data_IF_108408221565
#
_entry.id   IF_108408221565
#
_cell.length_a   1.000
_cell.length_b   1.000
_cell.length_c   1.000
_cell.angle_alpha   90.00
_cell.angle_beta   90.00
_cell.angle_gamma   90.00
#
_symmetry.space_group_name_H-M   'P 1'
#
loop_
_entity.id
_entity.type
_entity.pdbx_description
1 polymer ?
#
# COMPACT_ATOMS: atom_id res chain seq x y z
N UNK A 1 8.34 17.71 12.96
CA UNK A 1 6.90 18.55 12.32
C UNK A 1 8.17 19.69 12.16
N UNK A 2 8.09 20.22 13.61
CA UNK A 2 8.79 21.68 14.09
C UNK A 2 9.85 22.27 14.07
N UNK A 3 10.30 21.48 13.81
CA UNK A 3 11.71 22.28 13.11
C UNK A 3 11.71 23.14 11.61
N UNK A 4 11.93 23.72 11.67
CA UNK A 4 11.93 24.58 10.15
C UNK A 4 13.29 24.70 9.53
N UNK A 5 12.97 24.25 7.87
CA UNK A 5 14.36 23.28 7.26
C UNK A 5 14.56 24.31 5.67
N UNK A 6 13.49 25.68 6.12
CA UNK A 6 12.93 26.25 4.81
C UNK A 6 14.47 26.76 4.04
N UNK A 7 15.32 27.10 4.96
CA UNK A 7 16.56 27.52 4.31
C UNK A 7 17.85 26.52 3.97
N UNK A 8 17.96 25.58 4.46
CA UNK A 8 18.13 23.99 4.03
C UNK A 8 17.73 23.19 3.06
N UNK A 9 16.50 23.55 2.78
CA UNK A 9 15.43 23.27 1.61
C UNK A 9 16.05 24.37 0.39
N UNK A 10 16.20 25.52 0.60
CA UNK A 10 16.31 26.27 -0.51
C UNK A 10 17.85 26.42 -0.85
N UNK A 11 18.87 25.57 -0.27
CA UNK A 11 19.87 25.87 -0.25
C UNK A 11 20.24 24.70 -1.55
N UNK A 12 19.53 23.27 -1.32
CA UNK A 12 19.70 22.58 -2.31
C UNK A 12 19.24 22.89 -4.26
N UNK A 13 19.99 22.82 -4.94
CA UNK A 13 19.46 23.02 -5.97
C UNK A 13 18.55 22.03 -6.98
N UNK A 14 17.67 22.38 -7.71
CA UNK A 14 16.75 21.82 -8.89
C UNK A 14 17.62 20.68 -9.73
N UNK A 15 19.06 21.02 -9.84
CA UNK A 15 19.50 19.99 -10.60
C UNK A 15 20.46 19.35 -9.64
N UNK A 16 20.44 20.07 -8.14
CA UNK A 16 20.92 18.33 -7.67
C UNK A 16 20.31 17.36 -7.86
N UNK A 17 18.79 17.96 -6.43
CA UNK A 17 17.69 16.90 -6.59
C UNK A 17 17.34 16.43 -8.11
N UNK A 18 17.51 17.05 -9.15
CA UNK A 18 16.84 16.02 -10.04
C UNK A 18 17.94 14.55 -10.23
N UNK A 19 19.54 15.59 -10.28
CA UNK A 19 20.37 13.87 -10.34
C UNK A 19 19.93 13.03 -9.08
N UNK A 20 19.91 13.42 -8.07
CA UNK A 20 19.64 12.68 -6.68
C UNK A 20 18.68 12.08 -6.93
N UNK A 21 18.04 12.10 -7.70
CA UNK A 21 16.25 11.00 -7.38
C UNK A 21 16.53 9.99 -8.39
N UNK A 22 17.31 10.52 -9.80
CA UNK A 22 17.60 9.21 -10.50
C UNK A 22 19.01 8.43 -10.19
N UNK A 23 19.72 8.67 -9.21
CA UNK A 23 20.48 7.40 -8.69
C UNK A 23 19.80 5.98 -8.43
N UNK A 24 20.46 4.85 -8.73
CA UNK A 24 19.98 3.95 -7.73
C UNK A 24 20.82 3.93 -6.62
N UNK A 25 19.83 3.43 -5.13
CA UNK A 25 20.13 2.98 -4.11
C UNK A 25 20.08 1.42 -3.75
N UNK A 26 19.00 0.80 -4.36
CA UNK A 26 18.74 -0.66 -4.36
C UNK A 26 19.41 -1.38 -5.14
N UNK A 27 20.28 -1.33 -6.06
CA UNK A 27 21.01 -1.88 -6.23
C UNK A 27 22.11 -2.28 -5.47
N UNK A 28 22.79 -1.37 -4.54
CA UNK A 28 24.04 -1.34 -3.79
C UNK A 28 23.39 -2.06 -2.68
N UNK A 29 22.44 -2.20 -2.35
CA UNK A 29 21.83 -2.63 -1.10
C UNK A 29 21.80 -4.51 -1.28
N UNK A 30 21.38 -4.84 -2.21
CA UNK A 30 20.85 -6.23 -3.10
C UNK A 30 22.23 -6.64 -2.73
N UNK A 31 23.40 -6.00 -3.02
CA UNK A 31 24.52 -6.49 -3.38
C UNK A 31 25.36 -6.73 -2.10
N UNK A 32 25.26 -5.45 -1.27
CA UNK A 32 25.45 -6.28 0.35
C UNK A 32 24.92 -6.83 1.48
N UNK A 33 23.82 -6.71 0.83
CA UNK A 33 23.26 -8.24 2.13
C UNK A 33 23.38 -9.42 1.29
N UNK A 34 23.41 -9.55 -0.38
CA UNK A 34 23.80 -10.91 -0.63
C UNK A 34 25.34 -11.57 0.04
N UNK A 35 26.40 -10.63 0.06
CA UNK A 35 27.48 -10.16 0.40
C UNK A 35 27.86 -10.85 2.01
N UNK A 36 26.70 -10.74 2.95
CA UNK A 36 26.19 -11.59 4.24
C UNK A 36 26.13 -12.68 4.39
N UNK A 37 27.48 -13.26 4.33
CA UNK A 37 27.52 -14.87 4.89
C UNK A 37 26.24 -15.01 5.64
N UNK A 38 25.15 -16.37 6.00
CA UNK A 38 24.28 -16.26 7.20
C UNK A 38 23.63 -14.36 7.39
N UNK A 39 23.15 -14.24 6.70
CA UNK A 39 22.53 -12.99 7.03
C UNK A 39 21.21 -13.75 7.33
N UNK A 40 20.48 -13.12 8.60
CA UNK A 40 19.27 -13.83 9.12
C UNK A 40 17.93 -13.34 8.95
N UNK A 41 18.21 -12.03 8.06
CA UNK A 41 16.85 -11.59 7.85
C UNK A 41 16.85 -11.37 6.09
N UNK A 42 15.61 -10.52 5.60
CA UNK A 42 15.48 -10.33 4.19
C UNK A 42 16.85 -10.13 3.20
N UNK A 43 16.99 -11.04 2.06
CA UNK A 43 18.22 -10.26 1.38
C UNK A 43 17.19 -10.17 0.66
N UNK A 44 16.93 -8.79 -0.46
CA UNK A 44 16.23 -8.56 -1.55
C UNK A 44 16.84 -9.38 -3.15
N UNK A 45 15.99 -10.24 -3.60
CA UNK A 45 15.84 -10.93 -4.79
C UNK A 45 15.48 -10.47 -5.79
N UNK A 46 14.62 -9.32 -5.88
CA UNK A 46 14.15 -8.49 -7.34
C UNK A 46 15.29 -7.65 -7.28
N UNK A 47 15.21 -7.83 -9.18
CA UNK A 47 16.30 -6.53 -9.72
C UNK A 47 14.84 -5.95 -10.71
N UNK A 48 14.71 -4.31 -10.37
CA UNK A 48 13.64 -3.59 -10.23
C UNK A 48 14.42 -3.11 -11.81
N UNK A 49 15.79 -3.40 -12.59
CA UNK A 49 16.72 -3.38 -13.51
C UNK A 49 15.85 -3.86 -14.92
N UNK A 50 15.82 -4.83 -14.38
CA UNK A 50 15.18 -5.96 -15.54
C UNK A 50 13.40 -5.56 -15.99
N UNK A 51 13.08 -4.80 -14.69
CA UNK A 51 11.42 -4.50 -14.68
C UNK A 51 10.45 -5.28 -14.79
N UNK A 52 9.14 -5.43 -14.85
CA UNK A 52 8.20 -5.92 -15.10
C UNK A 52 7.39 -6.15 -16.77
N UNK A 53 6.66 -7.55 -16.75
CA UNK A 53 5.39 -7.99 -18.02
C UNK A 53 4.76 -7.38 -18.17
N UNK A 54 3.95 -7.23 -18.73
CA UNK A 54 2.56 -6.58 -18.93
C UNK A 54 1.57 -7.12 -18.28
N UNK A 55 1.80 -8.30 -17.39
CA UNK A 55 0.60 -9.35 -16.67
C UNK A 55 1.41 -9.08 -15.01
N UNK A 56 2.38 -7.85 -14.81
CA UNK A 56 3.19 -7.64 -13.42
C UNK A 56 4.12 -8.53 -13.19
N UNK A 57 4.83 -9.09 -13.42
CA UNK A 57 5.13 -10.74 -13.14
C UNK A 57 6.67 -9.62 -13.58
N UNK A 58 7.63 -9.86 -12.22
CA UNK A 58 9.13 -9.26 -12.31
C UNK A 58 9.92 -10.53 -13.76
N UNK A 59 10.78 -9.69 -14.23
CA UNK A 59 11.43 -10.15 -15.52
C UNK A 59 12.54 -10.95 -15.19
N UNK A 60 13.09 -10.66 -14.02
CA UNK A 60 14.45 -11.88 -13.46
C UNK A 60 14.09 -12.82 -12.60
N UNK A 61 12.93 -13.75 -12.86
CA UNK A 61 12.54 -14.90 -12.22
C UNK A 61 12.03 -14.97 -10.69
N UNK A 62 12.08 -13.76 -10.12
CA UNK A 62 12.17 -13.42 -8.70
C UNK A 62 10.51 -14.20 -8.71
N UNK A 63 9.81 -14.20 -9.15
CA UNK A 63 8.21 -14.79 -9.01
C UNK A 63 7.55 -13.72 -8.11
N UNK A 64 8.16 -12.69 -8.43
CA UNK A 64 7.20 -11.37 -7.46
C UNK A 64 6.19 -10.83 -8.42
N UNK A 65 5.46 -10.23 -8.36
CA UNK A 65 4.12 -9.30 -9.03
C UNK A 65 3.60 -7.93 -8.78
N UNK A 66 3.76 -7.07 -9.40
CA UNK A 66 2.92 -5.69 -9.07
C UNK A 66 1.95 -5.88 -9.64
N UNK A 67 1.95 -4.68 -8.37
CA UNK A 67 -0.31 -4.62 -8.64
C UNK A 67 -0.41 -3.20 -8.57
N UNK A 68 -1.42 -2.71 -9.36
CA UNK A 68 -2.05 -1.15 -9.70
C UNK A 68 -3.30 -1.19 -8.69
N UNK A 69 -2.89 0.16 -7.34
CA UNK A 69 -4.07 0.02 -6.57
C UNK A 69 -3.98 1.45 -6.28
N UNK A 70 -5.72 1.90 -5.46
CA UNK A 70 -5.49 3.21 -5.53
C UNK A 70 -5.20 4.20 -4.20
N UNK A 71 -4.09 5.02 -4.34
CA UNK A 71 -3.21 4.79 -3.21
C UNK A 71 -4.40 5.36 -1.79
N UNK A 72 -3.66 4.78 -0.49
CA UNK A 72 -4.05 5.14 0.64
C UNK A 72 -4.07 6.74 0.74
N UNK A 73 -5.24 7.35 1.37
CA UNK A 73 -5.42 8.92 1.50
C UNK A 73 -4.54 9.55 2.60
N UNK A 74 -3.85 10.75 1.61
CA UNK A 74 -2.86 11.45 2.60
C UNK A 74 -1.86 10.85 2.76
N UNK A 75 -0.85 9.62 2.51
CA UNK A 75 -0.25 9.29 3.06
C UNK A 75 0.98 9.35 1.96
N UNK A 76 0.69 8.18 0.85
CA UNK A 76 0.97 7.65 -0.16
C UNK A 76 0.78 8.46 -1.64
N UNK A 77 0.48 9.96 -1.63
CA UNK A 77 -0.20 10.80 -2.37
C UNK A 77 1.35 11.53 -2.90
N UNK A 78 1.46 11.58 -4.34
CA UNK A 78 2.89 12.05 -4.83
C UNK A 78 2.94 13.97 -4.33
N UNK A 79 2.04 14.52 -4.28
CA UNK A 79 1.43 15.78 -4.17
C UNK A 79 1.77 15.88 -2.67
N UNK A 80 1.71 14.88 -1.49
CA UNK A 80 2.49 14.98 -0.55
C UNK A 80 3.94 14.44 -0.21
N UNK A 81 4.35 14.26 -0.90
CA UNK A 81 5.74 13.87 -1.52
C UNK A 81 6.30 12.76 -1.25
N UNK A 82 5.20 11.64 -1.68
CA UNK A 82 5.65 10.27 -1.47
C UNK A 82 4.50 9.41 -2.81
N UNK A 83 5.73 8.74 -3.39
CA UNK A 83 5.27 7.56 -4.24
C UNK A 83 5.32 6.31 -3.83
N UNK A 84 4.91 5.05 -3.92
CA UNK A 84 4.82 3.93 -3.49
C UNK A 84 4.35 3.18 -4.73
N UNK A 85 5.17 2.13 -4.68
CA UNK A 85 4.60 0.47 -5.30
C UNK A 85 4.44 -0.20 -3.89
N UNK A 86 3.48 -1.51 -4.77
CA UNK A 86 3.67 -2.93 -3.67
C UNK A 86 3.35 -4.30 -5.05
N UNK A 87 4.03 -5.12 -4.10
CA UNK A 87 4.17 -6.46 -4.75
C UNK A 87 4.06 -7.61 -3.86
N UNK A 88 3.29 -8.48 -4.26
CA UNK A 88 3.67 -9.78 -3.74
C UNK A 88 3.66 -10.82 -4.41
N UNK A 89 4.25 -11.91 -3.62
CA UNK A 89 4.65 -13.08 -3.98
C UNK A 89 4.09 -14.39 -2.86
N UNK A 90 3.03 -15.25 -3.81
CA UNK A 90 3.09 -16.05 -3.05
C UNK A 90 4.03 -17.65 -3.24
N UNK A 91 3.95 -18.38 -1.69
CA UNK A 91 4.42 -19.66 -1.54
C UNK A 91 5.03 -20.43 -2.53
N UNK A 92 5.63 -21.24 -2.85
CA UNK A 92 5.76 -22.14 -3.90
C UNK A 92 4.85 -22.89 -4.27
N UNK A 93 3.78 -23.45 -3.39
CA UNK A 93 2.80 -24.75 -3.54
C UNK A 93 1.51 -23.72 -4.66
N UNK A 94 1.69 -22.66 -4.41
CA UNK A 94 0.37 -21.74 -4.72
C UNK A 94 1.12 -21.02 -6.59
N UNK A 95 2.35 -21.09 -7.04
CA UNK A 95 2.89 -21.26 -8.31
C UNK A 95 3.04 -22.37 -9.01
N UNK A 96 2.80 -23.99 -8.44
CA UNK A 96 3.04 -24.88 -9.30
C UNK A 96 1.89 -25.83 -9.46
N UNK A 97 1.75 -26.69 -10.38
CA UNK A 97 1.03 -28.04 -10.33
C UNK A 97 1.00 -28.52 -9.38
N UNK A 98 0.27 -29.89 -9.76
CA UNK A 98 -0.19 -31.02 -8.66
C UNK A 98 1.36 -32.00 -8.56
N UNK A 99 2.07 -32.15 -10.02
CA UNK A 99 3.36 -32.63 -9.86
C UNK A 99 4.46 -31.97 -9.23
N UNK A 100 4.06 -30.41 -9.05
CA UNK A 100 5.43 -30.04 -8.18
C UNK A 100 6.37 -29.11 -9.41
N UNK A 101 5.83 -29.16 -11.17
CA UNK A 101 6.47 -27.89 -11.81
C UNK A 101 5.87 -26.88 -11.78
N UNK A 102 6.48 -25.56 -11.58
CA UNK A 102 6.11 -24.47 -11.61
C UNK A 102 5.19 -23.84 -13.02
N UNK A 103 4.07 -23.33 -12.34
CA UNK A 103 2.83 -22.85 -13.60
C UNK A 103 2.55 -21.62 -12.86
N UNK A 104 2.73 -20.46 -14.49
CA UNK A 104 2.34 -19.49 -14.22
C UNK A 104 0.63 -19.28 -14.11
N UNK A 105 0.09 -20.01 -14.90
CA UNK A 105 -1.29 -20.19 -14.91
C UNK A 105 -2.00 -20.46 -13.49
N UNK A 106 -1.36 -21.31 -12.94
CA UNK A 106 -1.36 -22.14 -11.92
C UNK A 106 -1.26 -20.53 -10.35
N UNK A 107 -0.45 -19.77 -10.80
CA UNK A 107 -0.04 -18.47 -10.00
C UNK A 107 -0.88 -17.09 -10.63
N UNK A 108 -1.62 -17.42 -11.38
CA UNK A 108 -2.41 -16.17 -11.41
C UNK A 108 -3.47 -16.84 -11.23
N UNK A 109 -4.37 -17.91 -11.20
CA UNK A 109 -5.32 -18.57 -10.79
C UNK A 109 -5.31 -18.46 -9.21
N UNK A 110 -4.23 -18.77 -8.42
CA UNK A 110 -4.31 -18.65 -7.19
C UNK A 110 -3.56 -17.24 -6.41
N UNK A 111 -3.67 -16.58 -7.22
CA UNK A 111 -3.52 -14.79 -6.44
C UNK A 111 -4.80 -14.07 -7.00
N UNK A 112 -5.54 -14.38 -8.19
CA UNK A 112 -6.84 -14.22 -7.95
C UNK A 112 -8.16 -14.83 -7.26
N UNK A 113 -8.29 -15.85 -6.97
CA UNK A 113 -8.35 -16.62 -5.24
C UNK A 113 -8.13 -15.62 -4.26
N UNK A 114 -7.18 -15.03 -3.88
CA UNK A 114 -6.44 -14.70 -2.58
C UNK A 114 -7.04 -12.94 -2.92
N UNK A 115 -6.74 -12.60 -4.21
CA UNK A 115 -7.77 -11.11 -4.59
C UNK A 115 -9.24 -11.22 -4.46
N UNK A 116 -10.00 -12.21 -4.46
CA UNK A 116 -11.04 -12.27 -4.37
C UNK A 116 -11.81 -12.30 -2.93
N UNK A 117 -10.62 -13.13 -1.96
CA UNK A 117 -10.75 -13.37 -0.84
C UNK A 117 -10.47 -12.43 0.12
N UNK A 118 -9.39 -11.06 -0.33
CA UNK A 118 -9.05 -10.07 0.05
C UNK A 118 -9.88 -8.86 -0.26
N UNK A 119 -9.97 -8.35 -1.40
CA UNK A 119 -10.71 -7.55 -1.82
C UNK A 119 -12.05 -7.20 -1.95
N UNK A 120 -12.82 -8.60 -1.53
CA UNK A 120 -14.37 -8.58 -1.29
C UNK A 120 -14.68 -8.20 -0.09
N UNK A 121 -15.41 -6.43 0.38
CA UNK A 121 -15.91 -6.18 1.58
C UNK A 121 -16.71 -7.18 2.57
N UNK A 122 -16.16 -7.03 3.34
CA UNK A 122 -16.92 -7.58 4.92
C UNK A 122 -18.03 -8.12 4.49
N UNK A 123 -19.45 -7.18 4.53
CA UNK A 123 -20.34 -7.38 4.42
C UNK A 123 -21.13 -8.43 3.50
N UNK A 124 -20.30 -8.79 2.00
CA UNK A 124 -21.08 -9.42 1.45
C UNK A 124 -20.48 -10.85 1.81
N UNK A 125 -21.58 -11.72 1.37
CA UNK A 125 -21.51 -13.21 2.38
C UNK A 125 -20.78 -13.90 1.35
N UNK A 126 -20.00 -14.92 1.86
CA UNK A 126 -19.55 -15.56 0.68
C UNK A 126 -19.75 -16.55 -0.71
N UNK A 127 -20.87 -16.95 -1.01
CA UNK A 127 -21.61 -17.18 -1.84
C UNK A 127 -22.11 -16.00 -3.15
N UNK A 128 -21.85 -14.74 -2.15
CA UNK A 128 -22.85 -13.61 -3.02
C UNK A 128 -21.16 -13.04 -3.70
N UNK A 129 -20.01 -13.19 -3.08
CA UNK A 129 -18.88 -12.37 -3.73
C UNK A 129 -18.93 -12.76 -5.14
N UNK A 130 -18.51 -11.66 -5.68
CA UNK A 130 -18.20 -11.61 -7.26
C UNK A 130 -17.27 -10.55 -7.35
N UNK A 131 -15.89 -10.96 -8.16
CA UNK A 131 -14.74 -10.56 -8.27
C UNK A 131 -14.21 -9.94 -9.51
N UNK A 132 -14.24 -9.02 -10.21
CA UNK A 132 -13.40 -9.25 -11.73
C UNK A 132 -12.29 -9.22 -11.16
N UNK A 133 -11.46 -10.52 -12.38
CA UNK A 133 -10.15 -10.68 -12.12
C UNK A 133 -9.67 -10.76 -13.36
N UNK A 134 -8.36 -10.71 -13.73
CA UNK A 134 -7.31 -11.13 -15.11
C UNK A 134 -7.90 -12.20 -15.46
N UNK A 135 -8.32 -12.65 -17.10
CA UNK A 135 -8.59 -13.68 -17.36
C UNK A 135 -7.62 -15.15 -17.19
N UNK A 136 -8.39 -16.01 -16.34
CA UNK A 136 -7.60 -17.07 -15.84
C UNK A 136 -8.77 -18.12 -16.36
N UNK A 137 -7.91 -19.36 -16.01
CA UNK A 137 -8.22 -20.80 -16.70
C UNK A 137 -9.30 -21.83 -15.34
N UNK A 138 -10.45 -22.01 -16.07
CA UNK A 138 -11.25 -23.30 -14.85
C UNK A 138 -10.54 -24.76 -15.70
N UNK A 139 -10.28 -24.54 -16.27
CA UNK A 139 -9.87 -26.48 -16.87
C UNK A 139 -8.41 -26.32 -16.33
N UNK A 140 -7.52 -25.29 -16.45
CA UNK A 140 -6.39 -25.25 -15.43
C UNK A 140 -6.59 -25.31 -14.18
N UNK A 141 -7.55 -25.04 -13.16
CA UNK A 141 -8.28 -24.66 -12.32
C UNK A 141 -8.50 -26.43 -11.52
N UNK A 142 -9.18 -26.93 -12.58
CA UNK A 142 -9.84 -28.09 -12.14
C UNK A 142 -11.09 -27.49 -11.39
N UNK A 143 -11.71 -26.05 -11.29
CA UNK A 143 -12.48 -25.66 -10.65
C UNK A 143 -13.46 -24.57 -11.62
N UNK A 144 -14.80 -25.12 -11.21
CA UNK A 144 -15.58 -23.78 -11.63
C UNK A 144 -16.01 -22.59 -10.73
N UNK A 145 -14.96 -21.76 -10.88
CA UNK A 145 -14.73 -20.38 -10.59
C UNK A 145 -15.99 -19.18 -10.51
N UNK A 146 -16.43 -19.54 -11.46
CA UNK A 146 -17.57 -18.44 -11.91
C UNK A 146 -19.02 -18.81 -11.59
N UNK A 147 -19.19 -19.99 -11.27
CA UNK A 147 -19.88 -20.96 -10.94
C UNK A 147 -21.45 -20.95 -11.42
N UNK A 148 -21.08 -21.14 -12.96
CA UNK A 148 -22.32 -21.56 -14.42
C UNK A 148 -22.34 -23.17 -13.97
N UNK A 149 -21.61 -23.98 -13.82
CA UNK A 149 -21.41 -25.35 -13.69
C UNK A 149 -20.61 -26.20 -14.77
N UNK A 150 -20.13 -25.21 -15.73
CA UNK A 150 -18.68 -25.74 -16.58
C UNK A 150 -17.50 -25.02 -15.99
N UNK A 151 -16.69 -26.07 -17.47
CA UNK A 151 -15.04 -25.36 -16.94
C UNK A 151 -15.19 -24.62 -17.98
N UNK A 152 -14.85 -23.54 -17.93
CA UNK A 152 -14.50 -22.10 -19.09
C UNK A 152 -13.09 -22.42 -19.10
N UNK A 153 -12.26 -22.28 -20.99
CA UNK A 153 -11.12 -22.19 -20.80
C UNK A 153 -10.24 -20.72 -20.41
N UNK A 154 -11.52 -20.03 -20.30
CA UNK A 154 -11.01 -18.26 -19.98
C UNK A 154 -12.11 -17.85 -19.35
N UNK A 155 -12.14 -16.98 -18.08
CA UNK A 155 -13.71 -16.38 -17.13
C UNK A 155 -12.98 -15.38 -16.75
N UNK A 156 -13.34 -14.24 -17.08
CA UNK A 156 -12.66 -12.61 -16.07
C UNK A 156 -13.42 -12.43 -14.61
N UNK A 157 -14.22 -13.57 -14.50
CA UNK A 157 -14.90 -13.23 -13.08
C UNK A 157 -14.96 -14.45 -11.80
N UNK A 158 -14.39 -14.28 -10.93
CA UNK A 158 -14.70 -15.50 -9.88
C UNK A 158 -16.06 -14.88 -8.96
N UNK A 159 -16.81 -16.04 -9.17
CA UNK A 159 -18.08 -15.78 -8.26
C UNK A 159 -18.03 -17.04 -7.34
N UNK A 160 -18.19 -16.47 -5.78
CA UNK A 160 -18.42 -17.20 -4.43
C UNK A 160 -16.92 -17.26 -3.99
N UNK A 161 -16.67 -17.54 -3.11
CA UNK A 161 -15.15 -17.98 -2.31
C UNK A 161 -15.01 -19.37 -2.81
N UNK A 162 -13.95 -19.96 -3.36
CA UNK A 162 -13.53 -21.31 -3.43
C UNK A 162 -13.51 -21.17 -2.08
N UNK A 163 -13.24 -23.18 -1.96
CA UNK A 163 -13.38 -23.46 -0.37
C UNK A 163 -11.47 -23.91 -0.59
N UNK A 164 -11.11 -23.73 -1.60
CA UNK A 164 -9.45 -24.33 -1.51
C UNK A 164 -8.90 -23.32 -2.80
N UNK A 165 -7.48 -23.46 -2.78
CA UNK A 165 -6.53 -23.17 -3.71
C UNK A 165 -6.31 -24.23 -4.61
N UNK A 166 -5.65 -23.90 -5.56
CA UNK A 166 -5.49 -24.90 -6.86
C UNK A 166 -4.20 -25.20 -7.03
N UNK A 167 -3.51 -26.54 -7.77
CA UNK A 167 -1.93 -26.79 -8.30
C UNK A 167 -1.54 -27.66 -6.81
N UNK A 168 -0.60 -27.33 -6.79
CA UNK A 168 0.29 -27.66 -5.63
C UNK A 168 -0.03 -27.44 -4.00
N UNK A 169 -0.76 -26.36 -4.19
CA UNK A 169 -1.67 -25.53 -3.08
C UNK A 169 -2.75 -26.00 -2.52
N UNK A 170 -3.66 -27.43 -3.33
CA UNK A 170 -4.97 -27.53 -3.28
C UNK A 170 -5.16 -27.88 -1.77
N UNK A 171 -4.67 -28.32 -1.19
CA UNK A 171 -5.00 -29.07 0.51
C UNK A 171 -5.03 -27.36 1.28
N UNK A 172 -4.88 -26.50 1.24
CA UNK A 172 -5.19 -25.11 1.49
C UNK A 172 -6.34 -24.44 1.33
N UNK A 173 -6.74 -24.42 2.82
CA UNK A 173 -8.24 -23.65 2.22
C UNK A 173 -7.92 -22.08 2.47
N UNK A 174 -9.21 -21.64 1.74
CA UNK A 174 -9.12 -20.62 1.48
C UNK A 174 -10.41 -19.53 2.48
N UNK A 175 -9.37 -18.66 3.46
CA UNK A 175 -10.14 -18.13 4.11
C UNK A 175 -10.41 -16.28 4.07
N UNK A 176 -11.79 -15.76 4.09
CA UNK A 176 -11.49 -14.72 3.88
C UNK A 176 -10.41 -13.67 5.07
N UNK A 177 -10.27 -12.72 4.51
CA UNK A 177 -9.55 -11.68 4.61
C UNK A 177 -8.50 -12.14 5.62
N UNK A 178 -7.99 -13.11 4.95
CA UNK A 178 -6.28 -13.66 5.87
C UNK A 178 -5.62 -13.92 4.59
N UNK A 179 -4.24 -13.96 4.61
CA UNK A 179 -3.30 -14.56 3.33
C UNK A 179 -3.07 -15.54 3.70
N UNK A 180 -2.63 -16.50 2.94
CA UNK A 180 -2.41 -17.58 3.02
C UNK A 180 -0.58 -17.71 3.72
N UNK A 181 -0.35 -18.65 4.69
CA UNK A 181 1.04 -18.58 5.04
C UNK A 181 2.24 -18.71 4.36
N UNK A 182 3.17 -17.61 4.59
CA UNK A 182 4.50 -17.66 4.14
C UNK A 182 4.32 -16.61 2.61
N UNK A 183 2.97 -15.79 2.30
CA UNK A 183 3.03 -14.89 1.55
C UNK A 183 3.74 -13.73 2.10
N UNK A 184 4.22 -13.34 0.88
CA UNK A 184 5.28 -12.14 0.91
C UNK A 184 4.97 -10.80 -0.26
N UNK A 185 5.13 -9.69 0.92
CA UNK A 185 5.10 -8.21 0.42
C UNK A 185 6.65 -7.68 0.22
N UNK A 186 6.28 -6.60 -1.48
CA UNK A 186 7.62 -5.72 -1.08
C UNK A 186 6.97 -4.37 -1.67
N UNK A 187 7.46 -3.66 -0.67
CA UNK A 187 6.52 -2.21 -0.43
C UNK A 187 7.97 -1.15 -0.71
N UNK A 188 7.92 -0.60 -1.68
CA UNK A 188 9.11 0.91 -1.88
C UNK A 188 8.02 2.02 -1.83
N UNK A 189 8.90 3.05 -0.89
CA UNK A 189 8.50 4.15 -1.06
C UNK A 189 9.59 4.85 -1.69
N UNK A 190 9.44 5.91 -2.55
CA UNK A 190 10.44 6.81 -3.59
C UNK A 190 9.65 8.34 -3.46
N UNK A 191 10.86 9.06 -4.04
CA UNK A 191 10.58 10.13 -3.99
C UNK A 191 9.90 10.53 -5.33
N UNK A 192 9.33 11.93 -5.75
CA UNK A 192 8.47 11.80 -6.78
C UNK A 192 9.57 12.29 -7.91
N UNK A 193 9.21 11.62 -9.43
CA UNK A 193 10.02 12.03 -10.67
C UNK A 193 9.03 12.09 -11.53
N UNK A 194 8.27 13.74 -11.38
CA UNK A 194 7.91 14.54 -12.70
C UNK A 194 8.43 13.92 -13.77
N UNK A 195 9.47 13.29 -14.42
CA UNK A 195 9.67 12.85 -16.00
C UNK A 195 9.70 11.70 -16.12
N UNK A 196 9.12 10.83 -15.02
CA UNK A 196 8.40 9.35 -14.90
C UNK A 196 6.75 9.32 -14.91
N UNK A 197 6.52 8.75 -15.79
CA UNK A 197 4.55 8.80 -16.08
C UNK A 197 4.78 8.01 -14.87
N UNK A 198 5.40 6.98 -14.31
CA UNK A 198 4.70 6.38 -12.94
C UNK A 198 5.04 7.58 -11.36
N UNK A 199 5.67 8.54 -11.45
CA UNK A 199 6.12 9.28 -10.74
C UNK A 199 7.06 8.88 -9.91
N UNK A 200 7.10 7.74 -9.78
CA UNK A 200 8.42 6.89 -9.15
C UNK A 200 9.68 7.12 -9.57
N UNK A 201 10.69 7.76 -8.42
CA UNK A 201 11.85 7.83 -8.50
C UNK A 201 12.79 6.65 -8.67
N UNK A 202 14.13 6.41 -9.41
CA UNK A 202 14.52 5.26 -9.23
C UNK A 202 15.16 5.44 -7.84
N UNK A 203 15.81 6.45 -6.93
CA UNK A 203 16.01 6.36 -5.40
C UNK A 203 14.32 6.67 -4.84
N UNK A 204 15.06 5.14 -4.20
CA UNK A 204 14.27 4.53 -2.60
C UNK A 204 14.59 5.63 -1.31
N UNK A 205 13.59 6.00 -0.67
CA UNK A 205 13.46 6.75 0.35
C UNK A 205 13.28 5.21 1.46
N UNK A 206 12.69 4.11 1.28
CA UNK A 206 12.51 3.09 1.97
C UNK A 206 12.33 2.03 1.24
N UNK A 207 12.65 0.58 1.72
CA UNK A 207 12.08 -0.64 1.58
C UNK A 207 11.54 -1.07 2.54
N UNK A 208 10.29 -1.94 2.59
CA UNK A 208 9.63 -2.21 3.48
C UNK A 208 8.99 -3.71 2.94
N UNK A 209 9.73 -4.80 3.43
CA UNK A 209 9.30 -6.47 3.00
C UNK A 209 8.20 -6.65 4.16
N UNK A 210 7.65 -7.80 4.37
CA UNK A 210 6.77 -8.16 4.81
C UNK A 210 6.59 -9.67 4.64
N UNK A 211 6.53 -10.82 5.82
CA UNK A 211 6.11 -12.10 5.27
C UNK A 211 5.01 -12.54 6.51
N UNK A 212 4.39 -13.67 5.98
CA UNK A 212 3.23 -14.12 7.05
C UNK A 212 4.03 -15.33 7.37
N UNK A 213 4.01 -15.34 8.43
CA UNK A 213 5.22 -16.15 9.33
C UNK A 213 4.66 -17.15 10.32
N UNK A 214 2.92 -17.02 10.41
CA UNK A 214 2.09 -17.45 11.41
C UNK A 214 1.12 -17.46 11.06
N UNK A 215 0.34 -18.62 10.61
CA UNK A 215 -1.29 -18.33 10.18
C UNK A 215 -2.04 -18.56 11.56
N UNK A 216 -3.29 -17.82 11.59
CA UNK A 216 -3.83 -17.43 13.05
C UNK A 216 -5.40 -17.68 12.25
N UNK A 217 -5.99 -18.50 12.64
CA UNK A 217 -7.44 -18.69 12.69
C UNK A 217 -8.38 -17.42 13.43
N UNK A 218 -9.92 -17.63 13.02
CA UNK A 218 -10.73 -16.89 13.20
C UNK A 218 -10.87 -16.11 14.69
N UNK A 219 -10.51 -17.57 15.95
CA UNK A 219 -10.35 -17.69 17.18
C UNK A 219 -9.70 -16.78 17.82
N UNK A 220 -8.19 -17.14 17.54
CA UNK A 220 -7.04 -16.49 17.89
C UNK A 220 -7.05 -15.11 17.23
N UNK A 221 -7.37 -14.61 15.79
CA UNK A 221 -7.33 -13.36 15.53
C UNK A 221 -8.38 -12.39 16.30
N UNK A 222 -9.77 -13.11 17.08
CA UNK A 222 -10.53 -12.48 17.66
C UNK A 222 -9.97 -12.11 19.09
N UNK A 223 -9.29 -13.37 19.57
CA UNK A 223 -8.60 -13.51 21.05
C UNK A 223 -7.04 -11.94 20.89
N UNK A 224 -7.05 -11.85 19.92
CA UNK A 224 -5.49 -11.03 19.66
C UNK A 224 -6.18 -9.23 19.69
N UNK A 225 -7.19 -9.19 19.13
CA UNK A 225 -8.17 -7.73 19.17
C UNK A 225 -8.69 -8.19 20.97
N UNK A 226 -9.22 -8.64 21.28
CA UNK A 226 -9.44 -8.56 22.51
C UNK A 226 -8.42 -8.00 24.09
N UNK A 227 -7.59 -9.15 23.61
CA UNK A 227 -6.52 -8.58 24.23
C UNK A 227 -5.98 -6.93 24.20
N UNK A 228 -5.75 -6.62 23.00
CA UNK A 228 -5.19 -5.58 22.19
C UNK A 228 -5.96 -4.36 22.86
N UNK A 229 -7.46 -4.39 23.46
CA UNK A 229 -8.50 -4.00 23.92
C UNK A 229 -7.48 -3.96 25.60
N UNK A 230 -7.82 -4.66 26.07
CA UNK A 230 -7.53 -5.50 27.43
C UNK A 230 -6.38 -4.67 27.84
N UNK A 231 -5.28 -4.36 26.87
CA UNK A 231 -3.55 -4.35 27.15
C UNK A 231 -4.07 -2.68 26.83
N UNK A 232 -4.33 -1.74 25.95
CA UNK A 232 -4.99 -0.57 25.95
C UNK A 232 -5.74 -0.01 27.73
N UNK A 233 -6.71 -0.71 27.42
CA UNK A 233 -7.55 -0.47 28.88
C UNK A 233 -6.94 -0.38 30.49
N UNK A 234 -5.29 -1.15 30.76
CA UNK A 234 -4.15 -1.37 30.93
C UNK A 234 -3.34 -0.50 31.39
N UNK A 235 -3.29 0.59 29.74
CA UNK A 235 -2.45 0.98 29.77
C UNK A 235 -0.99 0.97 29.49
N UNK A 236 -0.97 -0.42 28.78
CA UNK A 236 0.17 -1.43 28.61
C UNK A 236 0.40 -0.89 26.89
N UNK A 237 2.20 -0.57 26.86
CA UNK A 237 2.27 -0.17 25.07
C UNK A 237 2.73 -1.23 24.04
N UNK A 238 2.11 -1.39 22.96
CA UNK A 238 2.20 -2.46 22.38
C UNK A 238 3.93 -3.03 22.22
N UNK A 239 3.80 -4.33 22.52
CA UNK A 239 5.20 -5.08 22.52
C UNK A 239 5.30 -5.72 21.06
N UNK A 240 6.62 -5.57 20.22
CA UNK A 240 7.22 -6.47 19.22
C UNK A 240 8.15 -7.95 19.32
N UNK A 241 7.95 -8.77 19.02
CA UNK A 241 8.84 -9.61 18.96
C UNK A 241 9.76 -9.83 17.77
N UNK A 242 11.34 -9.90 18.10
CA UNK A 242 12.36 -9.80 16.82
C UNK A 242 13.58 -8.85 16.95
N UNK A 243 13.83 -8.25 16.31
CA UNK A 243 14.56 -7.24 16.12
C UNK A 243 14.79 -6.58 14.98
N UNK A 244 15.18 -5.52 14.21
CA UNK A 244 15.05 -4.94 13.03
C UNK A 244 16.29 -5.95 12.03
N UNK A 245 17.22 -6.69 12.68
CA UNK A 245 17.92 -7.45 11.66
C UNK A 245 17.33 -8.58 10.90
N UNK A 246 16.01 -8.73 11.57
CA UNK A 246 15.53 -10.23 11.47
C UNK A 246 14.25 -9.50 11.17
N UNK A 247 13.78 -8.44 11.41
CA UNK A 247 12.32 -7.95 11.24
C UNK A 247 11.55 -8.01 12.71
N UNK A 248 10.62 -7.15 12.60
CA UNK A 248 9.54 -7.06 13.77
C UNK A 248 8.30 -7.82 13.77
N UNK A 249 7.68 -8.52 14.78
CA UNK A 249 6.61 -9.41 14.44
C UNK A 249 5.23 -8.79 15.10
N UNK A 250 4.13 -8.66 14.53
CA UNK A 250 2.94 -8.59 15.08
C UNK A 250 2.35 -9.63 15.72
N UNK A 251 0.96 -9.23 16.34
CA UNK A 251 0.14 -10.45 17.07
C UNK A 251 -0.70 -11.21 16.24
N UNK A 252 -0.54 -10.73 14.95
CA UNK A 252 -1.33 -11.29 13.73
C UNK A 252 -0.61 -12.02 12.63
N UNK A 253 0.36 -12.43 13.11
CA UNK A 253 1.52 -13.25 12.26
C UNK A 253 2.21 -12.77 11.17
N UNK A 254 2.65 -11.28 11.13
CA UNK A 254 3.15 -10.68 10.69
C UNK A 254 4.57 -10.25 11.03
N UNK A 255 5.62 -10.81 9.98
CA UNK A 255 6.54 -10.31 10.27
C UNK A 255 7.73 -9.00 9.41
N UNK A 256 8.21 -7.95 9.57
CA UNK A 256 8.20 -6.74 8.89
C UNK A 256 9.59 -6.32 9.20
N UNK A 257 10.27 -6.06 8.08
CA UNK A 257 11.71 -5.49 7.78
C UNK A 257 12.05 -4.60 7.19
N UNK A 258 12.12 -3.14 7.39
CA UNK A 258 12.69 -2.03 6.89
C UNK A 258 14.11 -1.52 6.39
N UNK A 259 13.84 -1.08 5.33
CA UNK A 259 15.61 -0.43 5.11
C UNK A 259 14.81 0.91 4.70
N UNK A 260 16.14 1.79 4.98
CA UNK A 260 15.96 3.34 5.02
C UNK A 260 17.04 4.19 4.45
N UNK A 261 16.59 5.35 3.96
CA UNK A 261 17.89 6.04 3.00
C UNK A 261 19.11 6.55 4.56
N UNK A 262 20.54 6.45 4.27
CA UNK A 262 21.31 6.99 5.21
C UNK A 262 21.64 8.34 4.73
N UNK A 263 22.81 9.15 5.59
CA UNK A 263 22.64 10.09 5.10
C UNK A 263 24.02 10.49 4.10
N UNK A 264 24.46 9.80 3.58
CA UNK A 264 24.91 9.37 2.11
C UNK A 264 24.39 9.15 1.28
N UNK A 265 22.70 8.96 1.37
CA UNK A 265 21.95 8.88 0.62
C UNK A 265 22.04 6.99 0.16
N UNK A 266 22.60 6.22 0.99
CA UNK A 266 22.61 4.67 0.79
C UNK A 266 21.08 4.11 1.31
N UNK A 267 20.95 2.77 1.38
CA UNK A 267 19.73 2.05 1.94
C UNK A 267 20.52 1.52 2.98
N UNK A 268 20.16 1.33 4.41
CA UNK A 268 20.79 0.91 5.43
C UNK A 268 19.32 -0.22 5.97
N UNK A 269 19.31 -0.95 7.08
CA UNK A 269 19.06 -1.24 7.77
C UNK A 269 18.07 -0.27 8.88
N UNK A 270 16.87 0.00 9.17
CA UNK A 270 16.37 0.49 9.78
C UNK A 270 16.46 0.02 11.21
N UNK A 271 16.66 1.48 12.26
CA UNK A 271 16.78 1.03 13.83
C UNK A 271 15.47 0.08 14.39
N UNK A 272 15.49 0.26 15.76
CA UNK A 272 13.85 -0.45 15.99
C UNK A 272 13.31 0.57 16.26
N UNK A 273 13.63 1.90 16.90
CA UNK A 273 12.37 3.05 16.55
C UNK A 273 11.51 3.18 15.42
N UNK A 274 12.79 3.18 14.08
CA UNK A 274 11.90 3.66 13.12
C UNK A 274 11.51 1.83 12.58
N UNK A 275 11.95 1.21 13.03
CA UNK A 275 11.10 0.21 12.52
C UNK A 275 9.45 0.14 13.10
N UNK A 276 9.77 0.49 14.16
CA UNK A 276 7.94 0.23 15.04
C UNK A 276 7.10 1.40 14.21
N UNK A 277 7.49 2.62 13.42
CA UNK A 277 6.57 2.94 12.51
C UNK A 277 5.98 2.31 11.30
N UNK A 278 6.07 1.46 10.91
CA UNK A 278 5.76 0.30 10.59
C UNK A 278 4.64 -0.29 10.95
N UNK A 279 5.10 -0.89 12.59
CA UNK A 279 4.61 -1.56 13.32
C UNK A 279 2.57 -1.21 13.73
N UNK A 280 3.01 0.34 13.97
CA UNK A 280 2.19 1.32 14.24
C UNK A 280 0.63 0.51 13.04
N UNK A 281 0.93 1.00 11.98
CA UNK A 281 -0.19 0.66 11.00
C UNK A 281 -0.28 -0.78 10.44
N UNK A 282 0.52 -1.78 10.90
CA UNK A 282 0.41 -3.19 10.51
C UNK A 282 0.52 -3.71 11.55
N UNK A 283 -0.61 -3.29 13.12
CA UNK A 283 -1.17 -4.13 13.85
C UNK A 283 -2.27 -3.83 13.94
N UNK A 284 -3.05 -3.09 15.19
CA UNK A 284 -4.36 -3.24 15.53
C UNK A 284 -5.00 -1.90 14.63
N UNK A 285 -4.52 -1.32 13.66
CA UNK A 285 -5.14 -0.22 12.80
C UNK A 285 -6.41 -0.80 12.31
N UNK A 286 -7.49 0.05 12.77
CA UNK A 286 -8.67 -0.56 12.35
C UNK A 286 -9.32 -0.45 10.99
N UNK A 287 -8.67 -0.24 9.77
CA UNK A 287 -8.76 0.50 8.58
C UNK A 287 -7.57 -0.53 7.59
N UNK A 288 -7.62 -1.98 7.96
CA UNK A 288 -6.63 -3.26 7.27
C UNK A 288 -7.62 -4.30 7.36
N UNK A 289 -7.01 -5.14 6.12
CA UNK A 289 -7.57 -6.55 6.07
C UNK A 289 -6.24 -7.20 5.92
N UNK A 290 -6.20 -8.43 7.16
CA UNK A 290 -4.84 -8.71 7.32
C UNK A 290 -3.75 -8.29 7.77
N UNK A 291 -4.10 -6.89 8.19
CA UNK A 291 -2.85 -5.86 8.47
C UNK A 291 -2.02 -5.56 7.49
N UNK A 292 -2.83 -5.37 5.93
CA UNK A 292 -2.37 -4.74 5.04
C UNK A 292 -3.73 -3.92 4.22
N UNK A 293 -3.39 -3.08 3.37
CA UNK A 293 -4.21 -2.13 2.67
C UNK A 293 -4.04 -2.26 1.35
N UNK A 294 -2.67 -3.06 0.16
CA UNK A 294 -3.09 -2.99 -1.20
C UNK A 294 -3.42 -3.81 -1.76
N UNK A 295 -3.85 -4.88 -1.35
CA UNK A 295 -4.19 -5.90 -2.51
C UNK A 295 -6.25 -5.50 -2.08
N UNK A 296 -6.81 -5.08 -1.12
CA UNK A 296 -8.11 -4.70 -0.44
C UNK A 296 -8.40 -3.42 -2.00
N UNK A 297 -7.05 -2.43 -1.80
CA UNK A 297 -7.58 -1.42 -3.07
C UNK A 297 -7.34 -1.39 -4.28
N UNK A 298 -6.87 -2.61 -4.50
CA UNK A 298 -6.51 -3.45 -6.35
C UNK A 298 -6.99 -2.73 -7.39
N UNK A 299 -7.04 -1.74 -8.25
CA UNK A 299 -7.84 -1.87 -9.33
C UNK A 299 -8.66 -3.33 -9.49
N UNK A 300 -9.52 -3.86 -10.37
CA UNK A 300 -9.98 -4.73 -10.59
C UNK A 300 -9.81 -5.37 -11.63
N UNK A 301 -9.32 -6.76 -12.48
CA UNK A 301 -9.10 -7.22 -13.26
C UNK A 301 -7.59 -7.40 -13.59
N UNK A 302 -7.43 -7.43 -14.95
CA UNK A 302 -6.10 -7.10 -15.49
C UNK A 302 -4.96 -5.88 -15.66
N UNK A 303 -5.51 -4.78 -15.18
CA UNK A 303 -5.62 -3.81 -15.25
C UNK A 303 -4.94 -3.07 -13.84
N UNK A 304 -5.34 -4.08 -12.94
CA UNK A 304 -4.66 -3.89 -11.47
C UNK A 304 -3.53 -5.09 -11.51
N UNK A 305 -3.14 -5.98 -12.30
CA UNK A 305 -1.83 -6.28 -12.32
C UNK A 305 -0.48 -6.04 -13.16
N UNK A 306 -0.21 -4.77 -12.75
CA UNK A 306 0.64 -4.21 -13.48
C UNK A 306 1.60 -3.50 -12.76
N UNK A 307 2.78 -3.10 -13.16
CA UNK A 307 3.26 -1.94 -11.90
C UNK A 307 2.88 -0.74 -11.95
N UNK A 308 2.65 0.02 -10.52
CA UNK A 308 2.20 0.55 -9.83
C UNK A 308 2.63 2.26 -11.05
N UNK A 309 1.09 2.90 -11.85
CA UNK A 309 1.07 3.98 -11.80
C UNK A 309 -0.77 4.52 -11.69
N UNK A 310 -0.90 5.91 -11.74
CA UNK A 310 -1.95 6.64 -11.20
C UNK A 310 -2.85 6.98 -12.35
N UNK A 311 -2.64 7.08 -13.31
CA UNK A 311 -3.29 7.58 -14.84
C UNK A 311 -4.53 6.85 -15.32
N UNK A 312 -5.30 7.21 -14.84
CA UNK A 312 -7.02 6.48 -15.76
C UNK A 312 -7.31 5.58 -14.47
N UNK A 313 -6.78 5.88 -13.14
CA UNK A 313 -7.54 5.47 -11.97
C UNK A 313 -8.61 6.20 -11.48
N UNK A 314 -9.83 6.30 -11.32
CA UNK A 314 -10.72 7.21 -11.08
C UNK A 314 -11.16 7.21 -9.47
N UNK A 315 -11.39 8.05 -9.32
CA UNK A 315 -12.04 8.63 -7.48
C UNK A 315 -13.31 7.82 -7.65
N UNK A 316 -13.26 6.68 -6.96
CA UNK A 316 -13.71 5.69 -6.24
C UNK A 316 -14.51 5.99 -5.19
N UNK A 317 -15.94 5.69 -4.76
CA UNK A 317 -16.12 5.51 -3.40
C UNK A 317 -15.66 4.11 -2.71
N UNK A 318 -15.75 4.57 -1.40
CA UNK A 318 -15.47 3.17 -0.24
C UNK A 318 -16.49 2.53 -0.48
N UNK A 319 -16.63 1.23 -0.08
CA UNK A 319 -17.61 0.50 -0.34
C UNK A 319 -19.18 1.21 0.96
N UNK A 320 -20.05 1.00 0.06
CA UNK A 320 -20.73 1.65 0.78
C UNK A 320 -21.03 2.62 1.33
N UNK A 321 -20.25 3.70 0.44
CA UNK A 321 -20.26 5.14 -0.24
C UNK A 321 -21.39 5.66 -1.09
N UNK A 322 -21.79 6.67 -1.17
CA UNK A 322 -22.29 7.02 -2.34
C UNK A 322 -21.54 8.01 -3.38
N UNK A 323 -20.64 8.53 -2.28
CA UNK A 323 -19.60 9.59 -2.84
C UNK A 323 -18.06 9.20 -2.84
N UNK A 324 -17.37 9.76 -3.75
CA UNK A 324 -16.30 9.20 -4.24
C UNK A 324 -14.97 9.29 -2.81
N UNK A 325 -14.34 8.83 -2.57
CA UNK A 325 -12.96 8.79 -1.54
C UNK A 325 -12.56 9.84 -0.93
N UNK A 326 -11.87 10.23 -2.49
CA UNK A 326 -11.17 11.19 -2.23
C UNK A 326 -12.15 12.72 -2.05
N UNK A 327 -12.93 12.93 -2.48
CA UNK A 327 -14.03 13.74 -2.43
C UNK A 327 -14.71 13.96 -1.25
N UNK A 328 -15.03 12.32 -0.23
CA UNK A 328 -15.20 12.13 0.98
C UNK A 328 -13.90 12.74 1.81
N UNK A 329 -12.59 12.51 1.74
CA UNK A 329 -11.56 12.93 2.35
C UNK A 329 -12.00 14.47 2.24
N UNK A 330 -11.50 15.33 1.24
CA UNK A 330 -11.27 16.27 1.40
C UNK A 330 -12.70 17.28 2.27
N UNK A 331 -13.98 16.87 2.33
CA UNK A 331 -15.05 17.09 3.13
C UNK A 331 -14.77 17.05 4.41
N UNK A 332 -14.21 16.04 5.12
CA UNK A 332 -13.78 15.88 6.65
C UNK A 332 -12.95 16.33 6.76
N UNK A 333 -11.57 16.15 6.24
CA UNK A 333 -10.48 16.34 6.34
C UNK A 333 -9.99 18.09 5.90
N UNK A 334 -11.00 18.48 4.84
CA UNK A 334 -10.88 19.69 4.47
C UNK A 334 -9.45 20.43 4.55
N UNK A 335 -8.50 19.78 3.38
CA UNK A 335 -7.44 19.67 2.95
C UNK A 335 -6.89 18.32 2.54
N UNK A 336 -5.13 18.09 1.96
CA UNK A 336 -4.54 17.33 1.04
C UNK A 336 -3.93 16.57 1.85
N UNK A 337 -3.81 16.57 3.14
CA UNK A 337 -2.66 16.12 3.98
C UNK A 337 -3.84 15.79 6.06
N UNK A 338 -2.88 15.53 6.83
CA UNK A 338 -3.60 15.47 7.81
C UNK A 338 -2.71 16.52 9.04
N UNK A 339 -2.63 17.37 8.42
CA UNK A 339 -1.93 18.87 8.93
C UNK A 339 -2.60 19.80 7.85
N UNK A 340 -3.36 19.91 7.00
CA UNK A 340 -3.83 20.67 6.08
C UNK A 340 -2.58 21.96 5.48
N UNK A 341 -1.67 21.05 5.26
CA UNK A 341 -0.15 22.11 4.89
C UNK A 341 0.21 21.84 3.45
N UNK A 342 -1.04 20.82 2.88
CA UNK A 342 -0.65 20.74 1.20
C UNK A 342 -1.42 22.25 0.58
N UNK A 343 -0.71 23.61 0.09
CA UNK A 343 -0.98 24.36 0.09
C UNK A 343 -1.48 24.23 -1.32
N UNK A 344 -0.92 23.35 -2.17
CA UNK A 344 -1.34 23.31 -3.64
C UNK A 344 -2.58 22.48 -3.73
N UNK A 345 -3.31 21.65 -2.85
CA UNK A 345 -4.47 21.03 -2.74
C UNK A 345 -5.37 22.49 -2.23
N UNK A 346 -5.00 23.12 -1.28
CA UNK A 346 -5.62 24.57 -0.77
C UNK A 346 -6.08 25.25 -1.73
N UNK A 347 -5.00 26.01 -2.48
CA UNK A 347 -5.59 26.82 -3.49
C UNK A 347 -6.18 25.93 -4.46
N UNK A 348 -6.35 24.75 -5.22
CA UNK A 348 -6.60 24.49 -6.30
C UNK A 348 -8.54 23.94 -6.31
N UNK A 349 -8.47 23.25 -5.26
CA UNK A 349 -9.71 23.04 -4.82
C UNK A 349 -10.60 23.45 -3.44
N UNK A 350 -9.86 24.34 -2.66
CA UNK A 350 -11.20 25.18 -1.61
C UNK A 350 -10.57 26.19 -1.86
N UNK A 351 -10.98 27.01 -3.27
CA UNK A 351 -11.12 28.56 -3.78
C UNK A 351 -11.66 29.21 -2.40
N UNK A 352 -11.08 30.09 -1.87
CA UNK A 352 -11.78 30.71 -0.49
C UNK A 352 -12.18 30.14 0.58
N UNK A 353 -11.45 28.48 0.91
CA UNK A 353 -11.75 27.78 2.22
C UNK A 353 -12.79 27.23 1.71
N UNK A 354 -13.50 26.88 1.03
CA UNK A 354 -14.59 25.99 0.74
C UNK A 354 -14.42 25.08 -0.56
N UNK A 355 -14.80 24.04 -0.24
CA UNK A 355 -14.48 22.43 -1.45
C UNK A 355 -15.15 23.10 -2.55
N UNK A 356 -14.75 23.08 -3.59
CA UNK A 356 -14.81 22.92 -5.05
C UNK A 356 -15.53 21.48 -5.49
N UNK A 357 -16.82 20.87 -5.05
CA UNK A 357 -17.26 19.45 -5.32
C UNK A 357 -16.99 19.47 -6.81
N UNK A 358 -17.04 20.63 -7.30
CA UNK A 358 -17.37 19.96 -9.17
C UNK A 358 -15.78 19.81 -9.36
N UNK A 359 -15.19 20.68 -9.16
CA UNK A 359 -13.96 20.33 -9.69
C UNK A 359 -13.23 18.88 -9.33
N UNK A 360 -13.70 18.31 -8.00
CA UNK A 360 -13.09 16.75 -8.00
C UNK A 360 -13.96 16.00 -8.55
N UNK A 361 -14.88 16.35 -8.70
CA UNK A 361 -15.91 15.00 -9.59
C UNK A 361 -15.28 14.53 -10.92
N UNK A 362 -14.86 15.78 -11.23
CA UNK A 362 -14.18 15.39 -13.08
C UNK A 362 -13.36 14.02 -12.70
N UNK A 363 -12.35 13.53 -11.75
CA UNK A 363 -12.12 12.46 -11.36
C UNK A 363 -12.59 11.13 -11.22
N UNK A 364 -14.01 11.83 -11.05
CA UNK A 364 -15.21 10.51 -10.12
C UNK A 364 -15.42 9.53 -11.68
N UNK A 365 -15.90 8.39 -11.63
CA UNK A 365 -16.41 7.94 -12.68
C UNK A 365 -17.21 8.82 -13.58
N UNK A 366 -16.98 8.51 -15.11
CA UNK A 366 -17.59 9.21 -15.63
C UNK A 366 -17.37 10.97 -15.73
N UNK A 367 -15.97 11.27 -15.44
CA UNK A 367 -15.62 12.28 -15.45
C UNK A 367 -14.62 12.38 -16.50
N UNK A 368 -13.61 14.07 -16.87
CA UNK A 368 -13.07 14.07 -17.76
C UNK A 368 -11.97 13.99 -17.25
N UNK A 369 -11.89 13.24 -16.19
CA UNK A 369 -10.41 13.39 -15.57
C UNK A 369 -10.14 11.96 -14.40
N UNK A 370 -9.15 11.98 -13.36
CA UNK A 370 -8.55 10.86 -12.97
C UNK A 370 -8.13 11.71 -11.34
N UNK A 371 -7.56 10.04 -10.76
CA UNK A 371 -6.68 10.48 -9.56
C UNK A 371 -5.38 11.55 -9.53
N UNK A 372 -5.01 11.43 -10.55
CA UNK A 372 -3.58 11.67 -11.03
C UNK A 372 -3.88 13.26 -11.17
N UNK A 373 -5.03 13.80 -11.63
CA UNK A 373 -5.24 14.98 -11.76
C UNK A 373 -6.01 15.85 -9.98
N UNK A 374 -6.12 14.81 -9.53
CA UNK A 374 -6.22 15.52 -7.83
C UNK A 374 -4.97 15.47 -7.10
N UNK A 375 -4.28 14.61 -6.94
CA UNK A 375 -2.90 14.27 -6.33
C UNK A 375 -1.55 14.18 -7.04
N UNK A 376 -1.33 14.25 -8.16
CA UNK A 376 -0.25 15.05 -8.74
C UNK A 376 0.42 16.25 -8.32
N UNK A 377 1.27 16.57 -7.88
CA UNK A 377 2.09 18.08 -7.88
C UNK A 377 2.23 18.55 -9.09
N UNK A 378 2.39 20.19 -8.86
CA UNK A 378 3.18 21.34 -9.77
C UNK A 378 4.70 20.52 -9.65
N UNK A 379 5.44 20.42 -11.07
CA UNK A 379 7.11 20.82 -10.69
C UNK A 379 7.95 20.76 -9.80
N UNK A 380 7.19 22.34 -9.58
CA UNK A 380 8.00 23.08 -8.38
C UNK A 380 7.47 22.15 -6.89
N UNK A 381 6.39 22.01 -6.84
CA UNK A 381 5.98 21.64 -5.46
C UNK A 381 6.99 20.08 -5.48
N UNK A 382 7.08 19.04 -6.35
CA UNK A 382 7.53 17.99 -6.44
C UNK A 382 9.07 17.97 -5.81
N UNK A 383 10.11 19.42 -6.43
CA UNK A 383 11.30 19.78 -6.48
C UNK A 383 10.96 19.99 -4.91
N UNK A 384 10.49 21.10 -4.00
CA UNK A 384 10.73 20.98 -2.94
C UNK A 384 10.07 20.38 -2.13
N UNK A 385 9.14 19.00 -2.29
CA UNK A 385 9.10 17.76 -1.46
C UNK A 385 10.55 17.10 -1.42
N UNK A 386 10.91 16.67 -2.46
CA UNK A 386 11.73 16.26 -2.43
C UNK A 386 13.21 16.60 -1.73
N UNK A 387 13.46 17.84 -2.00
CA UNK A 387 14.21 18.41 -1.03
C UNK A 387 14.50 18.47 0.10
N UNK A 388 13.01 18.44 0.69
CA UNK A 388 12.52 18.63 2.21
C UNK A 388 13.07 17.34 2.75
N UNK A 389 12.46 16.28 1.95
CA UNK A 389 13.19 14.79 2.66
C UNK A 389 14.61 14.50 2.33
N UNK A 390 15.24 15.55 1.66
CA UNK A 390 16.76 15.01 1.35
C UNK A 390 17.46 15.68 2.40
N UNK A 391 16.80 16.68 2.97
CA UNK A 391 17.11 17.93 4.30
C UNK A 391 16.87 16.76 5.50
N UNK A 392 15.79 16.08 6.12
CA UNK A 392 15.37 14.71 6.88
C UNK A 392 16.62 13.90 6.73
N UNK A 393 17.04 13.16 5.22
CA UNK A 393 18.24 12.09 5.08
C UNK A 393 19.42 12.32 5.67
N UNK A 394 19.57 14.06 5.46
CA UNK A 394 21.09 15.08 5.74
C UNK A 394 20.89 14.90 7.43
N UNK A 395 19.96 14.41 8.27
CA UNK A 395 19.52 14.75 9.43
C UNK A 395 19.58 13.52 9.82
N UNK A 396 19.28 12.37 9.91
CA UNK A 396 19.05 11.09 9.95
C UNK A 396 17.71 11.27 11.43
N UNK A 397 17.50 12.00 11.66
CA UNK A 397 16.18 12.07 12.78
C UNK A 397 14.89 11.62 12.28
N UNK A 398 15.37 10.09 11.75
CA UNK A 398 13.51 9.89 11.27
C UNK A 398 13.08 8.95 12.81
N UNK A 399 12.74 9.02 13.70
CA UNK A 399 12.84 8.68 14.85
C UNK A 399 11.66 9.67 15.37
N UNK A 400 12.05 10.88 14.76
CA UNK A 400 11.07 12.43 15.13
C UNK A 400 9.98 12.10 14.37
N UNK A 401 10.21 11.28 13.45
CA UNK A 401 9.24 11.80 12.35
C UNK A 401 9.87 11.33 11.25
N UNK A 402 8.76 10.71 9.76
CA UNK A 402 9.56 10.67 8.15
C UNK A 402 8.73 11.51 7.25
N UNK A 403 7.67 12.67 7.75
CA UNK A 403 6.94 13.33 6.78
C UNK A 403 7.64 13.73 6.47
N UNK A 404 7.63 14.35 5.27
CA UNK A 404 8.13 15.01 4.29
C UNK A 404 7.39 16.82 4.42
N UNK A 405 7.77 17.47 4.97
CA UNK A 405 7.36 18.70 5.36
C UNK A 405 8.24 20.02 4.87
N UNK A 406 7.88 21.01 4.32
CA UNK A 406 8.66 21.86 3.11
C UNK A 406 8.79 22.97 4.38
N UNK A 407 7.44 23.01 5.25
CA UNK A 407 8.10 24.60 6.09
C UNK A 407 6.81 23.44 7.76
N UNK A 408 7.18 24.16 9.08
CA UNK A 408 6.69 23.59 10.32
C UNK A 408 4.52 23.72 10.11
N UNK A 409 4.12 22.79 9.84
CA UNK A 409 2.66 22.64 10.04
C UNK A 409 1.97 23.97 11.10
N UNK A 410 1.45 25.10 10.81
CA UNK A 410 0.20 25.69 11.29
C UNK A 410 -0.90 24.70 12.29
N UNK A 411 -1.42 23.72 11.38
CA UNK A 411 -2.99 23.06 12.31
C UNK A 411 -2.29 22.18 13.26
N UNK A 412 -0.92 22.22 14.06
CA UNK A 412 -0.87 21.09 14.86
C UNK A 412 -0.28 21.41 16.28
N UNK A 413 -0.97 20.98 17.30
CA UNK A 413 -0.63 21.08 18.55
C UNK A 413 0.65 21.01 18.98
N UNK A 414 2.14 21.74 19.49
CA UNK A 414 3.41 21.49 19.76
C UNK A 414 3.06 20.22 20.79
N UNK A 415 1.99 20.41 22.06
CA UNK A 415 2.09 19.58 23.46
C UNK A 415 0.40 19.32 23.83
N UNK A 416 0.17 18.13 23.52
CA UNK A 416 -0.99 17.18 24.48
C UNK A 416 -0.76 17.05 25.73
N UNK A 417 -1.83 17.18 26.71
CA UNK A 417 -1.62 16.39 27.72
C UNK A 417 -3.19 15.48 27.34
N UNK A 418 -3.15 14.18 28.01
CA UNK A 418 -3.79 13.20 27.81
C UNK A 418 -4.96 13.52 28.29
N UNK A 419 -6.15 13.06 27.52
CA UNK A 419 -7.20 14.17 27.79
C UNK A 419 -8.68 13.58 26.63
N UNK A 420 -10.02 14.42 27.02
CA UNK A 420 -10.96 14.08 25.75
C UNK A 420 -10.03 15.37 24.76
N UNK A 421 -9.80 14.82 23.54
CA UNK A 421 -9.47 15.59 22.13
C UNK A 421 -10.80 16.47 22.03
N UNK A 422 -11.68 16.29 22.34
CA UNK A 422 -13.13 17.11 22.29
C UNK A 422 -13.46 16.91 21.11
N UNK A 423 -12.72 16.02 20.04
CA UNK A 423 -13.54 15.75 18.47
C UNK A 423 -14.68 14.76 18.27
N UNK A 424 -15.02 14.22 19.30
CA UNK A 424 -16.72 13.94 19.53
C UNK A 424 -17.51 15.01 19.72
N UNK A 425 -17.34 16.39 20.44
CA UNK A 425 -17.96 17.51 20.59
C UNK A 425 -18.37 18.26 19.05
N UNK A 426 -16.90 17.90 18.29
CA UNK A 426 -16.99 18.78 16.80
C UNK A 426 -18.22 18.18 16.20
N UNK A 427 -18.38 17.19 16.03
CA UNK A 427 -19.95 16.35 15.58
C UNK A 427 -18.69 15.69 13.82
N UNK A 428 -17.45 15.75 13.69
CA UNK A 428 -16.54 15.62 12.38
C UNK A 428 -15.87 14.24 13.13
N UNK A 429 -16.31 13.19 13.81
CA UNK A 429 -16.47 11.99 14.11
C UNK A 429 -16.74 10.92 13.22
N UNK A 430 -16.32 10.21 12.29
CA UNK A 430 -17.04 9.12 11.52
C UNK A 430 -16.11 7.43 11.59
N UNK A 431 -17.28 6.52 11.37
CA UNK A 431 -17.40 5.31 11.63
C UNK A 431 -17.38 4.47 10.39
N UNK A 432 -17.33 5.24 9.38
CA UNK A 432 -18.36 4.00 8.43
C UNK A 432 -17.13 4.30 7.40
N UNK A 433 -15.66 4.44 7.83
CA UNK A 433 -14.68 4.11 6.88
C UNK A 433 -14.33 3.00 6.60
N UNK A 434 -14.11 2.63 5.03
CA UNK A 434 -13.79 1.08 4.80
C UNK A 434 -12.94 1.37 4.06
N UNK A 435 -12.06 0.09 3.61
CA UNK A 435 -10.52 0.07 3.68
C UNK A 435 -11.11 -0.40 1.81
N UNK A 436 -12.23 -1.38 1.72
CA UNK A 436 -12.13 -1.88 0.01
C UNK A 436 -13.19 -0.58 -0.33
N UNK A 437 -12.65 -0.13 -1.76
CA UNK A 437 -13.82 0.42 -3.19
C UNK A 437 -14.66 -0.26 -4.01
N UNK A 438 -15.54 0.79 -3.76
CA UNK A 438 -16.34 0.38 -4.79
C UNK A 438 -16.42 0.40 -6.55
N UNK A 439 -15.33 -0.64 -7.09
CA UNK A 439 -15.56 -0.52 -8.40
C UNK A 439 -16.94 -0.37 -9.31
N UNK A 440 -18.07 -0.32 -8.86
CA UNK A 440 -19.17 -1.06 -9.78
C UNK A 440 -19.40 -0.15 -10.86
N UNK A 441 -19.40 1.38 -10.45
CA UNK A 441 -19.68 2.46 -11.40
C UNK A 441 -18.60 2.83 -12.45
N UNK A 442 -17.63 2.03 -12.50
CA UNK A 442 -16.48 2.02 -13.91
C UNK A 442 -16.63 0.83 -14.72
N UNK A 443 -16.42 1.84 -15.35
CA UNK A 443 -16.32 0.61 -17.15
C UNK A 443 -15.81 -0.50 -17.20
N UNK A 444 -16.47 -1.64 -17.48
CA UNK A 444 -15.69 -2.94 -17.51
C UNK A 444 -14.97 -3.56 -16.51
N UNK A 445 -15.57 -2.95 -15.13
CA UNK A 445 -15.14 -3.56 -14.12
C UNK A 445 -16.25 -3.76 -12.78
N UNK A 446 -17.41 -3.96 -13.34
CA UNK A 446 -18.68 -4.27 -13.05
C UNK A 446 -18.58 -6.02 -13.07
N UNK A 447 -18.95 -7.27 -12.37
CA UNK A 447 -18.49 -8.09 -12.42
C UNK A 447 -19.85 -8.64 -12.95
#
# INVERSE_FOLDING_TARGET
LFVDRTEEIAAISDAEMTAYIKTDNYTPLREALEAVEDYPGYVPDLDFNQGFDDEGFARDGSQWRAMRYKPFLGTFWPTNGNTDDVLIRLPEPFRTDAQGNESREIYKINLAIVEAAIATDWTVPNEAAARVVEPISEVVAGLDLDGDGELSDEITVIRGIPEHYVGGAANVDVLRFTYPDGVEFLHTVRYVDMDNPSLLAKRMKELRYSRKVRFLDTWAIARRYEREFDDKDEGHVPAYTGTPLVGLRNDFGWQLQGFIEDADGRLRLQTEEETRFCMGCHSSVGATVDQTFALARKVPGSEGWQYQYLEGIPDVPQFGHDRPEILTYFERVTGGDEFRANTEILDRFFPGGELDEAEVLRAAPGGDKDILYLIQPSRQRAALLNKAYMALVKDQTFELGRDTIISPPANVHEAIENGDTELNATGKVFFDGRLWLDWSGVDGMTP
#
